data_IF_431570889467
#
_entry.id   IF_431570889467
#
_cell.length_a   1.000
_cell.length_b   1.000
_cell.length_c   1.000
_cell.angle_alpha   90.00
_cell.angle_beta   90.00
_cell.angle_gamma   90.00
#
_symmetry.space_group_name_H-M   'P 1'
#
loop_
_entity.id
_entity.type
_entity.pdbx_description
1 polymer ?
#
# COMPACT_ATOMS: atom_id res chain seq x y z
N UNK A 1 2.71 3.96 5.55
CA UNK A 1 3.77 3.04 5.00
C UNK A 1 4.33 2.50 6.50
N UNK A 2 5.12 1.42 6.16
CA UNK A 2 5.77 0.60 7.51
C UNK A 2 6.95 -0.04 6.91
N UNK A 3 8.32 0.01 8.00
CA UNK A 3 9.41 -0.41 6.80
C UNK A 3 9.97 -1.78 7.78
N UNK A 4 10.70 -2.42 7.63
CA UNK A 4 11.60 -3.36 8.39
C UNK A 4 12.81 -3.11 9.13
N UNK A 5 12.83 -3.48 10.09
CA UNK A 5 14.13 -2.76 11.25
C UNK A 5 15.31 -3.06 10.53
N UNK A 6 16.07 -1.66 10.77
CA UNK A 6 17.38 -1.92 9.64
C UNK A 6 17.42 -2.17 8.35
N UNK A 7 16.26 -1.48 7.39
CA UNK A 7 16.01 -2.55 6.11
C UNK A 7 15.46 -3.49 6.25
N UNK A 8 15.91 -4.36 7.35
CA UNK A 8 15.52 -5.98 6.64
C UNK A 8 14.38 -6.33 6.11
N UNK A 9 14.18 -7.69 5.63
CA UNK A 9 13.29 -8.29 5.06
C UNK A 9 12.50 -8.24 6.04
N UNK A 10 11.01 -7.75 5.29
CA UNK A 10 9.85 -8.37 6.41
C UNK A 10 9.04 -9.35 5.27
N UNK A 11 8.81 -9.67 4.20
CA UNK A 11 8.49 -10.39 3.78
C UNK A 11 9.51 -11.29 3.18
N UNK A 12 9.52 -13.07 3.35
CA UNK A 12 10.30 -13.78 2.66
C UNK A 12 10.14 -14.70 1.52
N UNK A 13 8.58 -15.07 1.87
CA UNK A 13 8.23 -16.15 0.95
C UNK A 13 7.12 -15.77 0.63
N UNK A 14 5.83 -16.22 -0.27
CA UNK A 14 4.69 -16.03 -0.45
C UNK A 14 3.49 -16.44 0.70
N UNK A 15 3.73 -16.59 1.51
CA UNK A 15 2.79 -17.16 2.81
C UNK A 15 2.77 -16.22 3.77
N UNK A 16 4.59 -15.76 3.56
CA UNK A 16 4.40 -13.93 4.34
C UNK A 16 3.28 -13.08 3.75
N UNK A 17 3.73 -12.81 2.48
CA UNK A 17 2.89 -11.87 1.74
C UNK A 17 1.17 -12.40 2.12
N UNK A 18 0.85 -13.06 2.10
CA UNK A 18 -0.58 -13.95 2.14
C UNK A 18 -1.15 -13.68 3.64
N UNK A 19 0.09 -13.87 4.33
CA UNK A 19 -0.32 -13.67 6.10
C UNK A 19 -0.85 -12.27 6.04
N UNK A 20 0.01 -10.87 5.12
CA UNK A 20 -0.26 -9.94 5.65
C UNK A 20 -1.66 -9.51 5.80
N UNK A 21 -1.44 -10.03 3.80
CA UNK A 21 -3.38 -9.17 3.48
C UNK A 21 -4.21 -10.91 4.22
N UNK A 22 -4.22 -11.33 4.82
CA UNK A 22 -5.66 -11.74 5.21
C UNK A 22 -5.34 -11.01 6.48
N UNK A 23 -4.25 -10.89 7.41
CA UNK A 23 -4.16 -9.49 8.79
C UNK A 23 -5.12 -8.60 8.41
N UNK A 24 -4.86 -8.14 7.18
CA UNK A 24 -6.03 -6.64 6.70
C UNK A 24 -7.04 -6.57 6.68
N UNK A 25 -7.39 -7.88 5.75
CA UNK A 25 -8.55 -8.44 5.65
C UNK A 25 -9.55 -8.39 6.87
N UNK A 26 -8.92 -9.65 7.75
CA UNK A 26 -9.46 -9.64 9.26
C UNK A 26 -9.95 -8.19 10.02
N UNK A 27 -9.03 -7.61 10.02
CA UNK A 27 -9.11 -5.94 10.65
C UNK A 27 -9.97 -5.49 10.08
N UNK A 28 -9.84 -5.45 8.30
CA UNK A 28 -10.79 -4.87 7.97
C UNK A 28 -12.59 -5.55 7.97
N UNK A 29 -12.66 -6.45 8.35
CA UNK A 29 -14.22 -6.74 9.10
C UNK A 29 -14.63 -6.25 10.63
N UNK A 30 -13.26 -5.96 11.06
CA UNK A 30 -13.30 -5.33 12.67
C UNK A 30 -13.52 -4.05 12.89
N UNK A 31 -12.73 -3.51 11.84
CA UNK A 31 -12.91 -1.94 12.09
C UNK A 31 -13.37 -1.86 10.23
N UNK A 32 -14.18 -1.66 10.18
CA UNK A 32 -13.95 -1.20 8.54
C UNK A 32 -13.37 -0.11 7.91
N UNK A 33 -12.39 -0.11 6.77
CA UNK A 33 -11.92 0.96 6.18
C UNK A 33 -12.14 0.19 4.21
N UNK A 34 -11.73 1.13 3.50
CA UNK A 34 -11.94 1.05 2.09
C UNK A 34 -10.20 1.16 1.95
N UNK A 35 -10.03 -0.29 1.41
CA UNK A 35 -8.12 -0.05 0.32
C UNK A 35 -8.42 0.13 -0.83
N UNK A 36 -7.79 1.28 -1.35
CA UNK A 36 -8.15 1.68 -2.22
C UNK A 36 -6.58 0.99 -3.45
N UNK A 37 -5.03 0.92 -2.62
CA UNK A 37 -4.64 0.48 -2.97
C UNK A 37 -3.45 -0.11 -2.10
N UNK A 38 -2.36 -1.16 -2.36
CA UNK A 38 -1.21 -1.40 -2.11
C UNK A 38 -0.41 -1.97 -3.02
N UNK A 39 0.92 -2.39 -1.70
CA UNK A 39 2.26 -3.11 -2.61
C UNK A 39 3.04 -3.20 -1.12
N UNK A 40 3.25 -4.58 -1.57
CA UNK A 40 3.81 -5.05 -0.74
C UNK A 40 5.41 -5.46 -0.75
N UNK A 41 6.50 -4.79 -0.49
CA UNK A 41 7.71 -5.10 -0.87
C UNK A 41 8.69 -5.69 -0.24
N UNK A 42 9.57 -6.21 -0.50
CA UNK A 42 10.44 -6.80 0.63
C UNK A 42 10.60 -6.57 1.71
N UNK A 43 10.63 -4.98 2.02
CA UNK A 43 11.78 -4.73 3.30
C UNK A 43 10.24 -4.07 3.85
N UNK A 44 9.70 -3.12 2.78
CA UNK A 44 8.55 -2.29 4.21
C UNK A 44 6.88 -2.86 2.55
N UNK A 45 6.00 -1.83 2.90
CA UNK A 45 4.87 -1.86 2.73
C UNK A 45 4.41 -0.35 2.35
N UNK A 46 3.26 -0.03 1.37
CA UNK A 46 2.70 0.84 1.28
C UNK A 46 1.51 0.53 1.03
N UNK A 47 -0.12 1.17 2.20
CA UNK A 47 -1.49 1.12 1.64
C UNK A 47 -1.73 2.74 1.64
N UNK A 48 -3.31 2.80 0.35
CA UNK A 48 -3.42 3.46 0.61
C UNK A 48 -5.13 3.29 1.22
N UNK A 49 -5.45 3.74 2.05
CA UNK A 49 -6.82 3.64 2.58
C UNK A 49 -7.44 4.82 3.32
N UNK A 50 -8.67 4.49 3.25
CA UNK A 50 -9.85 5.22 3.76
C UNK A 50 -10.39 5.01 4.99
N UNK A 51 -10.30 5.42 6.40
CA UNK A 51 -11.49 5.15 7.23
C UNK A 51 -12.31 5.89 7.26
N UNK A 52 -13.60 4.45 7.84
CA UNK A 52 -14.89 4.88 7.83
C UNK A 52 -14.97 5.59 9.40
N UNK A 53 -15.03 4.73 10.36
CA UNK A 53 -15.48 4.79 11.64
C UNK A 53 -14.35 5.01 12.83
N UNK A 54 -13.03 4.51 12.67
CA UNK A 54 -12.51 4.11 13.05
C UNK A 54 -10.84 4.82 12.74
N UNK A 55 -10.26 5.47 13.61
CA UNK A 55 -9.04 6.48 13.44
C UNK A 55 -7.64 4.94 13.23
N UNK A 56 -6.73 5.13 12.18
CA UNK A 56 -5.98 4.34 11.40
C UNK A 56 -5.15 3.44 12.61
N UNK A 57 -4.98 3.98 13.35
CA UNK A 57 -4.20 3.17 14.74
C UNK A 57 -4.93 1.72 14.92
N UNK A 58 -6.15 2.09 15.01
CA UNK A 58 -7.33 0.72 15.33
C UNK A 58 -6.80 -0.64 14.22
N UNK A 59 -6.42 -0.20 12.76
CA UNK A 59 -6.24 -0.45 11.72
C UNK A 59 -5.21 -1.55 11.70
N UNK A 60 -3.81 -0.33 11.67
CA UNK A 60 -2.37 -0.72 11.56
C UNK A 60 -2.19 -1.28 13.01
N UNK A 61 -2.02 -0.73 13.99
CA UNK A 61 -1.74 -1.70 14.93
C UNK A 61 -1.72 -3.25 14.93
N UNK A 62 -2.68 -3.66 15.30
CA UNK A 62 -3.08 -5.06 15.01
C UNK A 62 -2.51 -5.77 14.29
N UNK A 63 -2.76 -5.42 12.86
CA UNK A 63 -1.86 -5.91 11.59
C UNK A 63 -0.41 -5.97 11.71
N UNK A 64 0.41 -5.42 12.39
CA UNK A 64 1.88 -5.01 12.58
C UNK A 64 2.03 -6.06 13.81
N UNK A 65 1.52 -5.78 14.86
CA UNK A 65 1.77 -6.42 15.83
C UNK A 65 1.78 -8.07 15.46
N UNK A 66 0.82 -8.53 15.21
CA UNK A 66 0.27 -9.80 14.70
C UNK A 66 1.25 -10.49 13.88
N UNK A 67 1.09 -9.89 12.71
CA UNK A 67 2.10 -9.68 11.29
C UNK A 67 3.68 -10.14 11.96
N UNK A 68 4.23 -9.28 13.18
CA UNK A 68 5.39 -9.46 13.15
C UNK A 68 5.74 -10.91 14.59
N UNK A 69 4.74 -11.07 14.85
CA UNK A 69 4.50 -12.25 16.62
C UNK A 69 4.73 -13.40 15.51
N UNK A 70 3.83 -13.48 14.04
CA UNK A 70 4.00 -14.75 13.64
C UNK A 70 5.16 -14.97 12.72
N UNK A 71 5.73 -13.52 11.87
CA UNK A 71 7.04 -13.95 11.26
C UNK A 71 8.10 -14.45 12.35
N UNK A 72 8.19 -13.34 13.57
CA UNK A 72 9.29 -14.27 14.60
C UNK A 72 9.38 -15.80 14.74
N UNK A 73 8.14 -16.16 15.20
CA UNK A 73 7.66 -17.36 15.41
C UNK A 73 8.20 -18.34 13.88
N UNK A 74 7.68 -17.60 12.92
CA UNK A 74 7.97 -19.07 12.00
C UNK A 74 9.61 -19.08 11.68
N UNK A 75 10.13 -17.53 11.81
CA UNK A 75 11.89 -17.74 11.65
C UNK A 75 12.54 -17.96 12.98
N UNK A 76 12.05 -17.82 13.79
CA UNK A 76 13.24 -17.88 15.00
C UNK A 76 13.73 -16.09 15.23
N UNK A 77 12.90 -15.38 15.24
CA UNK A 77 13.75 -14.34 14.89
C UNK A 77 13.48 -13.09 16.54
N UNK A 78 14.47 -12.82 16.92
CA UNK A 78 14.05 -12.11 18.28
C UNK A 78 14.33 -10.77 18.09
N UNK A 79 13.74 -9.78 18.45
CA UNK A 79 13.28 -8.42 18.43
C UNK A 79 12.19 -7.79 17.74
N UNK A 80 12.42 -6.60 17.26
CA UNK A 80 11.56 -5.91 16.45
C UNK A 80 11.69 -5.75 15.16
N UNK A 81 10.39 -6.73 14.47
CA UNK A 81 10.38 -6.69 13.00
C UNK A 81 10.48 -5.28 12.23
N UNK A 82 9.55 -4.15 12.46
CA UNK A 82 9.58 -2.71 11.84
C UNK A 82 10.44 -2.37 12.79
N UNK A 83 10.86 -1.12 12.36
CA UNK A 83 11.98 -0.22 12.61
C UNK A 83 11.15 0.91 13.66
N UNK A 84 9.90 1.77 13.52
CA UNK A 84 9.10 2.14 14.02
C UNK A 84 6.97 1.81 13.59
N UNK A 85 6.62 2.33 14.29
CA UNK A 85 5.19 2.56 14.11
C UNK A 85 5.43 2.92 12.74
N UNK A 86 4.05 2.55 12.00
CA UNK A 86 4.06 2.88 10.84
C UNK A 86 4.10 4.89 10.64
N UNK A 87 4.15 5.15 9.33
CA UNK A 87 3.88 6.48 8.99
C UNK A 87 2.70 6.38 8.31
N UNK A 88 1.63 7.58 8.20
CA UNK A 88 0.88 7.91 7.57
C UNK A 88 0.19 9.24 7.22
N UNK A 89 0.37 10.03 6.14
CA UNK A 89 0.07 10.85 5.89
C UNK A 89 -1.65 11.22 5.14
N UNK A 90 -1.81 12.54 5.57
CA UNK A 90 -3.33 12.62 5.31
C UNK A 90 -3.61 12.83 3.74
N UNK A 91 -4.19 12.46 2.85
CA UNK A 91 -4.74 12.99 1.41
C UNK A 91 -5.69 13.37 1.79
N UNK A 92 -5.65 14.96 1.03
CA UNK A 92 -6.77 15.74 1.15
C UNK A 92 -7.29 16.79 -0.09
N UNK A 93 -7.28 15.84 -1.22
CA UNK A 93 -7.73 16.40 -2.36
C UNK A 93 -7.48 14.56 -3.23
N UNK A 94 -8.01 15.10 -4.26
CA UNK A 94 -9.00 14.11 -5.37
C UNK A 94 -7.55 13.81 -6.26
N UNK A 95 -6.23 14.88 -6.66
CA UNK A 95 -5.34 14.99 -7.55
C UNK A 95 -3.79 14.26 -6.98
N UNK A 96 -4.03 14.93 -5.37
CA UNK A 96 -3.46 13.83 -4.53
C UNK A 96 -3.11 12.73 -4.53
N UNK A 97 -4.52 11.77 -3.90
CA UNK A 97 -4.93 10.87 -4.30
C UNK A 97 -4.30 10.02 -5.39
N UNK A 98 -4.41 10.06 -6.64
CA UNK A 98 -4.16 9.44 -7.81
C UNK A 98 -2.61 9.77 -7.73
N UNK A 99 -2.10 10.47 -7.27
CA UNK A 99 -0.67 10.55 -7.90
C UNK A 99 -0.39 9.15 -6.36
N UNK A 100 -0.69 8.91 -5.20
CA UNK A 100 -0.40 8.48 -4.54
C UNK A 100 -0.53 6.80 -5.08
N UNK A 101 -1.78 6.58 -5.39
CA UNK A 101 -2.49 5.06 -6.02
C UNK A 101 -1.01 5.24 -7.05
N UNK A 102 -0.53 6.09 -7.69
CA UNK A 102 0.28 5.13 -9.22
C UNK A 102 1.64 5.71 -8.31
N UNK A 103 2.20 6.14 -7.56
CA UNK A 103 3.41 6.12 -6.64
C UNK A 103 3.16 4.50 -6.10
N UNK A 104 2.32 4.34 -5.09
CA UNK A 104 2.11 2.92 -4.66
C UNK A 104 2.51 1.76 -5.63
N UNK A 105 1.87 1.88 -7.25
CA UNK A 105 1.78 0.86 -7.79
C UNK A 105 3.07 0.75 -8.71
N UNK A 106 4.19 1.99 -8.87
CA UNK A 106 4.98 1.98 -9.86
C UNK A 106 6.79 1.84 -8.31
N UNK A 107 6.25 1.37 -7.25
CA UNK A 107 6.91 1.09 -6.26
C UNK A 107 8.11 0.40 -6.62
N UNK A 108 7.58 -1.30 -7.34
CA UNK A 108 7.98 -2.21 -8.01
C UNK A 108 9.23 -1.73 -9.08
N UNK A 109 8.45 -1.11 -9.75
CA UNK A 109 9.26 -0.56 -11.46
C UNK A 109 10.43 0.16 -10.72
N UNK A 110 10.44 0.77 -9.98
CA UNK A 110 11.47 2.10 -9.34
C UNK A 110 12.13 1.49 -8.67
N UNK A 111 12.10 0.23 -7.48
CA UNK A 111 13.13 -0.62 -7.23
C UNK A 111 13.76 -1.36 -8.09
N UNK A 112 13.60 -1.26 -9.09
CA UNK A 112 13.99 -2.30 -10.38
C UNK A 112 13.79 -3.92 -10.09
N UNK A 113 12.77 -4.47 -9.38
CA UNK A 113 12.17 -5.53 -9.32
C UNK A 113 11.78 -5.95 -10.30
N UNK A 114 10.65 -5.31 -10.91
CA UNK A 114 10.44 -5.58 -12.44
C UNK A 114 10.19 -4.66 -13.71
N UNK A 115 10.24 -4.99 -14.66
CA UNK A 115 10.04 -4.15 -15.94
C UNK A 115 8.89 -3.49 -15.48
N UNK A 116 7.50 -3.79 -15.68
CA UNK A 116 6.18 -3.72 -15.79
C UNK A 116 5.21 -3.32 -14.20
N UNK A 117 4.65 -2.69 -13.88
CA UNK A 117 3.87 -2.78 -12.50
C UNK A 117 3.23 -3.82 -12.32
N UNK A 118 2.51 -4.26 -13.68
CA UNK A 118 1.27 -5.17 -13.81
C UNK A 118 2.39 -7.15 -13.02
N UNK A 119 3.46 -6.87 -13.70
CA UNK A 119 4.45 -8.08 -13.59
C UNK A 119 4.74 -8.30 -11.57
N UNK A 120 4.41 -7.22 -10.89
CA UNK A 120 4.55 -7.71 -9.61
C UNK A 120 3.54 -8.04 -8.86
N UNK A 121 3.28 -8.96 -9.01
CA UNK A 121 2.34 -10.11 -7.90
C UNK A 121 1.84 -9.63 -6.58
N UNK A 122 2.44 -8.76 -5.98
CA UNK A 122 2.13 -8.52 -4.47
C UNK A 122 1.86 -6.83 -4.46
N UNK A 123 1.02 -6.42 -5.34
CA UNK A 123 0.75 -5.08 -5.72
C UNK A 123 -1.13 -5.14 -5.98
N UNK A 124 -1.85 -3.92 -6.08
CA UNK A 124 -3.14 -3.80 -5.99
C UNK A 124 -3.14 -3.71 -7.94
N UNK A 125 -2.80 -3.43 -8.04
CA UNK A 125 -2.13 -2.91 -9.43
C UNK A 125 -2.88 -3.64 -10.71
N UNK A 126 -2.90 -5.15 -10.40
CA UNK A 126 -4.08 -5.86 -11.20
C UNK A 126 -5.31 -6.09 -11.51
N UNK A 127 -5.60 -5.38 -9.91
CA UNK A 127 -7.09 -5.23 -9.66
C UNK A 127 -7.81 -3.84 -10.62
N UNK A 128 -6.96 -2.85 -10.72
CA UNK A 128 -7.11 -2.17 -11.58
C UNK A 128 -7.22 -2.72 -13.14
N UNK A 129 -6.61 -3.55 -13.67
CA UNK A 129 -6.02 -3.42 -14.95
C UNK A 129 -7.34 -4.95 -15.36
N UNK A 130 -7.64 -5.67 -14.55
CA UNK A 130 -8.38 -6.92 -14.86
C UNK A 130 -10.14 -6.70 -14.12
N UNK A 131 -11.29 -7.29 -14.76
CA UNK A 131 -12.65 -7.32 -14.35
C UNK A 131 -12.53 -8.43 -13.10
N UNK A 132 -11.03 -8.75 -12.25
CA UNK A 132 -10.77 -10.39 -11.65
C UNK A 132 -12.26 -10.54 -10.22
N UNK A 133 -12.93 -11.29 -10.71
CA UNK A 133 -13.90 -11.39 -9.71
C UNK A 133 -12.96 -11.70 -8.63
N UNK A 134 -13.80 -11.17 -7.45
CA UNK A 134 -12.79 -11.29 -5.97
C UNK A 134 -13.86 -12.48 -5.81
N UNK A 135 -12.34 -13.48 -5.04
CA UNK A 135 -12.56 -14.38 -4.49
C UNK A 135 -13.07 -14.54 -3.08
N UNK A 136 -14.18 -15.05 -2.53
CA UNK A 136 -14.30 -14.94 -1.40
C UNK A 136 -13.39 -15.39 -0.27
N UNK A 137 -13.22 -14.48 0.49
CA UNK A 137 -12.46 -14.43 1.92
C UNK A 137 -10.82 -13.55 1.82
N UNK A 138 -10.63 -13.33 0.32
CA UNK A 138 -9.63 -12.14 -0.22
C UNK A 138 -9.64 -10.94 0.15
N UNK A 139 -8.88 -9.85 0.28
CA UNK A 139 -8.98 -8.15 1.00
C UNK A 139 -9.81 -7.80 -0.33
N UNK A 140 -10.92 -6.65 0.08
CA UNK A 140 -11.30 -6.02 -0.97
C UNK A 140 -10.70 -4.82 -1.23
N UNK A 141 -10.54 -4.62 -2.60
CA UNK A 141 -9.90 -3.27 -3.47
C UNK A 141 -11.07 -2.67 -3.67
N UNK A 142 -11.03 -1.58 -3.53
CA UNK A 142 -11.78 -0.49 -4.10
C UNK A 142 -11.12 -0.04 -4.95
N UNK A 143 -11.42 0.05 -6.70
CA UNK A 143 -11.27 1.15 -7.37
C UNK A 143 -11.59 2.02 -7.57
N UNK A 144 -13.04 1.97 -7.13
CA UNK A 144 -14.28 2.90 -7.79
C UNK A 144 -13.64 4.48 -7.91
N UNK A 145 -13.36 4.87 -7.04
CA UNK A 145 -12.76 6.59 -6.48
C UNK A 145 -11.57 6.42 -7.74
N UNK A 146 -10.45 5.86 -7.99
CA UNK A 146 -9.60 5.93 -8.40
C UNK A 146 -9.83 5.80 -10.31
N UNK A 147 -10.55 4.90 -10.59
CA UNK A 147 -11.11 4.40 -11.70
C UNK A 147 -12.05 5.70 -12.45
N UNK A 148 -13.07 6.25 -11.14
CA UNK A 148 -13.98 7.01 -11.51
C UNK A 148 -13.60 8.74 -11.43
N UNK A 149 -11.80 9.09 -11.34
CA UNK A 149 -11.73 10.10 -11.87
C UNK A 149 -11.40 10.02 -13.50
N UNK A 150 -11.08 9.01 -14.47
CA UNK A 150 -11.31 8.71 -16.05
C UNK A 150 -12.70 8.89 -16.51
N UNK A 151 -12.98 9.38 -17.82
CA UNK A 151 -14.36 9.65 -18.26
C UNK A 151 -14.41 8.09 -19.03
N UNK A 152 -13.32 8.20 -20.15
CA UNK A 152 -13.37 7.22 -21.16
C UNK A 152 -12.42 5.79 -20.68
N UNK A 153 -12.59 4.91 -21.01
CA UNK A 153 -11.92 3.49 -20.95
C UNK A 153 -10.92 3.83 -19.54
N UNK A 154 -11.89 3.75 -18.19
CA UNK A 154 -10.89 4.41 -17.14
C UNK A 154 -9.58 3.54 -17.05
N UNK A 155 -9.60 1.96 -17.00
CA UNK A 155 -8.45 1.43 -17.03
C UNK A 155 -7.71 1.79 -17.85
N UNK A 156 -7.92 1.45 -19.48
CA UNK A 156 -6.67 1.94 -20.11
C UNK A 156 -6.45 3.24 -19.56
N UNK A 157 -6.72 4.38 -19.63
CA UNK A 157 -6.56 5.67 -18.72
C UNK A 157 -5.98 5.81 -17.64
N UNK A 158 -6.07 4.61 -16.72
CA UNK A 158 -5.55 4.77 -15.45
C UNK A 158 -3.66 4.24 -15.59
N UNK A 159 -3.53 3.05 -16.73
CA UNK A 159 -2.47 2.65 -17.03
C UNK A 159 -1.50 3.36 -17.51
N UNK A 160 -2.18 4.37 -18.41
CA UNK A 160 -1.68 5.07 -19.14
C UNK A 160 -1.08 5.94 -18.32
N UNK A 161 -1.63 6.84 -17.44
CA UNK A 161 -1.30 7.64 -16.25
C UNK A 161 -0.22 7.24 -15.33
N UNK A 162 -0.34 5.82 -15.24
CA UNK A 162 0.35 4.90 -14.18
C UNK A 162 1.95 4.34 -14.62
N UNK A 163 1.61 4.34 -16.46
CA UNK A 163 2.89 3.90 -16.97
C UNK A 163 3.84 4.89 -17.90
N UNK A 164 2.47 5.79 -17.94
CA UNK A 164 3.59 7.00 -18.21
C UNK A 164 4.37 8.00 -18.26
N UNK A 165 5.47 8.08 -19.17
CA UNK A 165 6.91 8.98 -18.13
C UNK A 165 6.72 10.60 -17.99
N UNK A 166 6.69 10.35 -16.80
CA UNK A 166 6.56 11.40 -15.85
C UNK A 166 8.41 11.30 -15.42
N UNK A 167 9.27 12.01 -15.26
CA UNK A 167 10.23 12.14 -14.87
C UNK A 167 10.12 12.35 -13.58
N UNK A 168 11.34 11.09 -12.68
CA UNK A 168 11.40 10.63 -11.55
C UNK A 168 11.50 12.23 -9.89
N UNK A 169 11.92 13.54 -11.12
CA UNK A 169 12.09 14.38 -10.03
C UNK A 169 10.60 14.94 -9.75
N UNK A 170 9.29 14.78 -10.91
CA UNK A 170 8.03 15.42 -10.68
C UNK A 170 7.20 14.93 -9.54
N UNK A 171 7.77 13.20 -9.76
CA UNK A 171 6.82 12.59 -8.55
C UNK A 171 7.61 12.16 -7.11
N UNK A 172 8.70 12.20 -7.05
CA UNK A 172 9.39 13.27 -5.73
C UNK A 172 9.20 14.08 -5.11
N UNK A 173 9.31 15.57 -6.14
CA UNK A 173 8.69 16.82 -5.79
C UNK A 173 7.10 17.08 -5.26
N UNK A 174 6.37 16.01 -5.72
CA UNK A 174 4.74 16.24 -5.80
C UNK A 174 4.97 15.42 -4.03
N UNK A 175 5.47 14.18 -3.91
CA UNK A 175 5.06 14.00 -2.50
C UNK A 175 6.13 14.71 -1.69
N UNK A 176 7.48 14.92 -1.59
CA UNK A 176 8.15 15.63 -0.60
C UNK A 176 7.32 16.75 -0.21
N UNK A 177 7.09 17.79 -0.93
CA UNK A 177 6.44 19.07 -1.20
C UNK A 177 5.24 18.57 -0.20
N UNK A 178 4.39 18.20 -0.37
CA UNK A 178 3.26 17.96 0.52
C UNK A 178 3.17 17.24 2.29
N UNK A 179 4.32 16.30 1.90
CA UNK A 179 5.25 15.34 2.98
C UNK A 179 5.90 17.38 4.07
N UNK A 180 6.50 17.77 3.33
CA UNK A 180 7.06 19.05 4.11
C UNK A 180 5.79 20.27 4.36
N UNK A 181 4.77 20.13 2.84
CA UNK A 181 4.43 21.35 3.68
C UNK A 181 3.11 21.17 4.81
N UNK A 182 2.65 20.32 5.22
CA UNK A 182 1.61 19.15 6.12
C UNK A 182 2.55 18.80 7.47
N UNK A 183 3.49 19.43 7.98
CA UNK A 183 4.18 19.25 9.35
C UNK A 183 3.20 18.63 10.65
N UNK A 184 2.08 17.66 9.92
CA UNK A 184 1.84 16.60 10.91
C UNK A 184 2.54 15.68 10.92
N UNK A 185 3.57 15.77 11.42
CA UNK A 185 4.72 14.81 12.30
C UNK A 185 3.32 14.92 13.67
N UNK A 186 2.69 14.22 13.91
CA UNK A 186 2.37 13.96 15.29
C UNK A 186 3.08 13.17 16.02
N UNK A 187 3.92 13.68 17.03
CA UNK A 187 5.10 12.50 17.69
C UNK A 187 3.83 12.12 18.45
N UNK A 188 3.49 10.42 18.39
CA UNK A 188 3.17 9.85 19.59
C UNK A 188 3.93 8.47 19.22
#
# INVERSE_FOLDING_TARGET
MGRGNRHGVIYRDRDDYGLFLRLLKEVQNRYPFVLQAYCLMTNHFHLELTTVNDPIWKIMQPVMNHYARMFNQKYGYDGHLFDSRYTSCLIEDDRYFLEVSRYIHLNPVKATMVREPLAYEYSSYRHYMTDDSRKEGEIVIDTSRVLGAFRTDPREQYRMFVEGKISHAEQEMLIMKDMKENELWLPW
#
